data_IF_005305688862
#
_entry.id   IF_005305688862
#
_cell.length_a   1.000
_cell.length_b   1.000
_cell.length_c   1.000
_cell.angle_alpha   90.00
_cell.angle_beta   90.00
_cell.angle_gamma   90.00
#
_symmetry.space_group_name_H-M   'P 1'
#
loop_
_entity.id
_entity.type
_entity.pdbx_description
1 polymer ?
#
# COMPACT_ATOMS: atom_id res chain seq x y z
N UNK A 1 11.67 1.11 -12.93
CA UNK A 1 10.64 0.47 -11.75
C UNK A 1 9.19 0.13 -12.12
N UNK A 2 8.67 -0.75 -11.93
CA UNK A 2 7.48 -1.32 -12.40
C UNK A 2 6.34 -0.52 -11.08
N UNK A 3 5.84 -0.01 -11.33
CA UNK A 3 4.55 0.19 -10.49
C UNK A 3 3.28 -0.11 -10.31
N UNK A 4 2.23 -0.60 -9.95
CA UNK A 4 0.98 -1.33 -10.22
C UNK A 4 0.11 -0.50 -9.59
N UNK A 5 -0.90 -0.17 -9.98
CA UNK A 5 -2.05 0.81 -9.14
C UNK A 5 -3.51 0.25 -9.19
N UNK A 6 -3.93 0.16 -7.86
CA UNK A 6 -5.10 0.05 -7.54
C UNK A 6 -6.36 1.26 -7.56
N UNK A 7 -7.38 1.58 -7.54
CA UNK A 7 -7.81 2.04 -7.60
C UNK A 7 -9.70 2.12 -6.97
N UNK A 8 -9.89 2.20 -5.93
CA UNK A 8 -11.09 1.51 -5.46
C UNK A 8 -11.78 2.52 -4.76
N UNK A 9 -13.18 2.27 -4.57
CA UNK A 9 -14.28 3.80 -4.25
C UNK A 9 -14.09 4.28 -3.23
N UNK A 10 -13.35 3.64 -2.07
CA UNK A 10 -12.94 4.15 -0.42
C UNK A 10 -11.72 3.85 -0.39
N UNK A 11 -10.39 3.31 -1.27
CA UNK A 11 -9.12 3.28 -0.74
C UNK A 11 -8.63 2.13 0.14
N UNK A 12 -9.57 0.85 0.94
CA UNK A 12 -9.19 0.34 2.05
C UNK A 12 -8.16 -0.41 2.09
N UNK A 13 -7.49 -0.32 3.49
CA UNK A 13 -6.38 -0.66 3.35
C UNK A 13 -6.20 -2.39 3.30
N UNK A 14 -7.78 -2.76 3.49
CA UNK A 14 -8.13 -4.41 3.00
C UNK A 14 -7.97 -5.07 1.00
N UNK A 15 -8.54 -4.05 0.59
CA UNK A 15 -8.39 -3.76 -0.92
C UNK A 15 -6.18 -3.93 -1.27
N UNK A 16 -5.12 -2.65 -0.22
CA UNK A 16 -4.25 -2.79 -0.64
C UNK A 16 -3.28 -4.27 -0.11
N UNK A 17 -4.02 -5.41 0.73
CA UNK A 17 -3.08 -5.84 1.29
C UNK A 17 -3.56 -7.15 0.34
N UNK A 18 -4.88 -7.38 0.03
CA UNK A 18 -5.05 -8.75 -1.11
C UNK A 18 -4.33 -8.23 -2.22
N UNK A 19 -3.63 -6.92 -2.64
CA UNK A 19 -3.03 -6.70 -4.22
C UNK A 19 -1.96 -6.79 -3.92
N UNK A 20 -1.32 -6.58 -2.48
CA UNK A 20 0.44 -6.73 -2.26
C UNK A 20 0.48 -8.19 -2.49
N UNK A 21 -0.42 -9.10 -1.58
CA UNK A 21 -0.34 -10.32 -1.33
C UNK A 21 -0.17 -11.26 -3.09
N UNK A 22 -1.35 -10.82 -3.64
CA UNK A 22 -1.25 -11.09 -4.97
C UNK A 22 0.26 -11.01 -6.18
N UNK A 23 0.49 -9.77 -5.88
CA UNK A 23 1.50 -9.42 -6.63
C UNK A 23 3.01 -9.33 -5.69
N UNK A 24 3.11 -10.16 -5.16
CA UNK A 24 4.10 -10.63 -4.01
C UNK A 24 5.10 -9.34 -3.99
N UNK A 25 4.26 -8.05 -3.50
CA UNK A 25 5.39 -7.28 -3.25
C UNK A 25 5.33 -6.95 -1.55
N UNK A 26 6.01 -6.68 -0.87
CA UNK A 26 5.95 -5.93 0.73
C UNK A 26 5.81 -4.71 0.86
N UNK A 27 5.57 -3.42 -0.07
CA UNK A 27 5.56 -2.44 0.07
C UNK A 27 4.45 -1.41 -0.55
N UNK A 28 3.38 -1.06 0.37
CA UNK A 28 2.19 -0.40 0.00
C UNK A 28 1.97 1.14 -0.27
N UNK A 29 1.90 1.89 -0.82
CA UNK A 29 1.64 3.44 -1.09
C UNK A 29 0.21 3.86 -0.63
N UNK A 30 -0.48 4.81 0.44
CA UNK A 30 -1.64 4.72 0.26
C UNK A 30 -1.69 6.10 0.17
N UNK A 31 -2.70 7.05 -0.94
CA UNK A 31 -3.14 8.08 -1.02
C UNK A 31 -4.25 8.82 -0.11
N UNK A 32 -3.93 9.44 1.21
CA UNK A 32 -5.35 10.57 1.56
C UNK A 32 -5.43 11.39 2.05
N UNK A 33 -6.23 12.02 2.91
CA UNK A 33 -5.93 13.60 3.50
C UNK A 33 -5.21 13.46 4.37
N UNK A 34 -4.46 12.51 5.35
CA UNK A 34 -4.44 12.45 6.46
C UNK A 34 -2.95 13.18 5.97
N UNK A 35 -1.44 13.27 7.43
CA UNK A 35 -0.27 13.82 7.52
C UNK A 35 0.82 12.32 6.73
N UNK A 36 1.58 12.48 6.47
CA UNK A 36 2.69 11.53 6.20
C UNK A 36 2.84 10.56 7.12
N UNK A 37 2.94 8.71 6.55
CA UNK A 37 3.23 8.48 7.89
C UNK A 37 4.14 7.38 7.63
N UNK A 38 4.94 6.32 7.94
CA UNK A 38 5.20 4.97 7.48
C UNK A 38 4.79 4.46 8.86
N UNK A 39 4.48 2.35 8.13
CA UNK A 39 4.80 1.90 9.46
C UNK A 39 5.14 1.26 8.69
N UNK A 40 6.27 0.39 9.53
CA UNK A 40 7.31 -0.89 8.72
C UNK A 40 6.88 -2.25 9.84
N UNK A 41 6.96 -3.45 9.25
CA UNK A 41 6.99 -4.28 9.29
C UNK A 41 5.32 -5.20 10.13
N UNK A 42 4.55 -4.52 9.34
CA UNK A 42 3.05 -4.56 9.86
C UNK A 42 2.27 -5.72 9.43
N UNK A 43 1.35 -6.56 10.44
CA UNK A 43 0.95 -7.73 9.44
C UNK A 43 -0.43 -6.90 9.38
N UNK A 44 -0.81 -8.13 8.45
CA UNK A 44 -2.33 -7.91 7.88
C UNK A 44 -2.91 -9.68 7.47
N UNK A 45 -4.09 -9.92 7.87
CA UNK A 45 -4.71 -11.12 7.34
C UNK A 45 -5.49 -10.82 5.85
N UNK A 46 -5.03 -11.99 4.99
CA UNK A 46 -5.51 -11.61 3.92
C UNK A 46 -6.34 -13.09 3.85
N UNK A 47 -7.45 -12.85 3.20
CA UNK A 47 -8.52 -14.08 2.57
C UNK A 47 -7.81 -14.14 1.20
N UNK A 48 -6.46 -14.95 0.96
CA UNK A 48 -6.22 -15.80 -0.51
C UNK A 48 -5.81 -17.17 0.16
N UNK A 49 -6.33 -17.82 -0.65
CA UNK A 49 -5.63 -19.48 -0.57
C UNK A 49 -3.73 -19.47 -0.80
N UNK A 50 -3.57 -20.00 0.26
CA UNK A 50 -2.20 -19.95 0.26
C UNK A 50 -1.21 -19.09 1.06
N UNK A 51 -2.12 -17.88 1.35
CA UNK A 51 -1.76 -17.13 2.02
C UNK A 51 -2.66 -16.18 2.80
N UNK A 52 -2.24 -16.74 4.23
CA UNK A 52 -3.63 -16.29 5.48
C UNK A 52 -2.77 -14.65 5.97
N UNK A 53 -1.27 -14.31 6.09
CA UNK A 53 -0.92 -13.61 6.75
C UNK A 53 -0.08 -12.46 5.49
N UNK A 54 -0.15 -11.12 5.65
CA UNK A 54 0.92 -10.56 4.96
C UNK A 54 1.94 -9.87 5.79
N UNK A 55 3.27 -9.32 6.15
CA UNK A 55 3.82 -8.82 6.64
C UNK A 55 4.56 -7.87 5.72
N UNK A 56 4.35 -6.62 5.74
CA UNK A 56 4.20 -5.08 5.06
C UNK A 56 4.79 -4.02 5.29
N UNK A 57 5.70 -3.22 4.43
CA UNK A 57 5.62 -2.17 4.90
C UNK A 57 4.33 -0.62 3.84
N UNK A 58 3.87 0.39 5.44
CA UNK A 58 2.91 1.41 4.30
C UNK A 58 3.65 2.74 4.29
N UNK A 59 3.73 3.35 3.23
CA UNK A 59 3.57 4.57 2.75
C UNK A 59 2.64 5.32 2.96
N UNK A 60 1.69 6.36 3.76
CA UNK A 60 0.82 6.81 3.80
C UNK A 60 1.54 8.35 3.30
N UNK A 61 0.59 9.06 2.12
CA UNK A 61 1.11 10.28 1.65
C UNK A 61 -0.33 11.02 1.15
N UNK A 62 -0.62 12.65 1.49
CA UNK A 62 -1.29 13.62 1.30
C UNK A 62 -1.67 13.20 -0.41
N UNK A 63 -2.49 13.13 -0.50
CA UNK A 63 -3.19 13.38 -2.13
C UNK A 63 -2.53 14.17 -3.13
N UNK A 64 -2.22 15.49 -2.42
CA UNK A 64 -1.10 16.48 -3.02
C UNK A 64 0.19 16.16 -3.22
N UNK A 65 0.71 14.85 -2.83
CA UNK A 65 1.67 14.66 -2.94
C UNK A 65 2.13 13.65 -4.71
N UNK A 66 1.02 12.99 -4.43
CA UNK A 66 1.01 11.94 -5.56
C UNK A 66 1.82 12.37 -6.96
N UNK A 67 1.90 13.68 -7.39
CA UNK A 67 2.68 14.56 -8.62
C UNK A 67 3.87 14.10 -7.82
N UNK A 68 4.71 14.65 -6.90
CA UNK A 68 5.80 14.14 -6.75
C UNK A 68 6.93 13.18 -6.03
N UNK A 69 5.85 11.59 -6.35
CA UNK A 69 6.33 10.35 -5.97
C UNK A 69 7.59 10.29 -6.10
N UNK A 70 7.97 10.06 -7.19
CA UNK A 70 9.52 9.74 -7.66
C UNK A 70 10.15 10.88 -7.09
N UNK A 71 10.33 11.88 -6.37
CA UNK A 71 11.25 12.56 -5.60
C UNK A 71 11.26 12.02 -4.34
N UNK A 72 10.19 11.47 -3.46
CA UNK A 72 9.76 10.76 -2.50
C UNK A 72 10.17 9.37 -1.78
N UNK A 73 10.32 8.68 -3.12
CA UNK A 73 9.97 6.89 -2.60
C UNK A 73 11.24 6.56 -3.74
N UNK A 74 12.29 7.73 -4.25
CA UNK A 74 13.56 7.01 -5.26
C UNK A 74 14.79 7.49 -3.92
#
# INVERSE_FOLDING_TARGET
MKREIKAGKRGTLKSLHVFLAEKKKSTGIRFNTDLPSTGNDLTARVNLPGKEELTYNLISLPLYLAGRLDKIVT
#
